data_IF_818099344983
#
_entry.id   IF_818099344983
#
_cell.length_a   1.000
_cell.length_b   1.000
_cell.length_c   1.000
_cell.angle_alpha   90.00
_cell.angle_beta   90.00
_cell.angle_gamma   90.00
#
_symmetry.space_group_name_H-M   'P 1'
#
loop_
_entity.id
_entity.type
_entity.pdbx_description
1 polymer ?
#
# COMPACT_ATOMS: atom_id res chain seq x y z
N UNK A 1 16.15 -18.30 17.69
CA UNK A 1 14.64 -18.02 17.50
C UNK A 1 13.67 -18.50 16.74
N UNK A 2 12.74 -18.91 17.27
CA UNK A 2 12.02 -19.54 16.49
C UNK A 2 11.41 -18.72 15.32
N UNK A 3 12.21 -19.18 13.80
CA UNK A 3 11.33 -18.62 12.65
C UNK A 3 9.78 -18.99 12.30
N UNK A 4 9.26 -18.71 11.99
CA UNK A 4 7.85 -18.74 10.99
C UNK A 4 8.20 -18.51 9.71
N UNK A 5 9.05 -20.20 9.19
CA UNK A 5 9.08 -19.81 7.97
C UNK A 5 8.66 -19.55 6.50
N UNK A 6 7.24 -19.71 6.82
CA UNK A 6 5.96 -19.50 6.19
C UNK A 6 5.90 -17.78 6.08
N UNK A 7 6.00 -17.24 7.25
CA UNK A 7 5.51 -15.85 7.30
C UNK A 7 7.02 -15.28 6.45
N UNK A 8 7.76 -15.92 6.60
CA UNK A 8 9.31 -15.24 6.39
C UNK A 8 9.20 -15.57 4.64
N UNK A 9 9.08 -16.27 4.09
CA UNK A 9 8.50 -16.65 2.42
C UNK A 9 7.16 -15.66 1.89
N UNK A 10 6.66 -15.67 3.03
CA UNK A 10 5.33 -14.53 2.74
C UNK A 10 5.92 -12.83 2.30
N UNK A 11 6.73 -12.60 3.49
CA UNK A 11 7.31 -11.75 3.43
C UNK A 11 8.11 -11.21 2.22
N UNK A 12 8.98 -12.17 1.75
CA UNK A 12 10.15 -12.34 0.84
C UNK A 12 9.35 -12.13 -0.54
N UNK A 13 7.75 -12.76 -0.65
CA UNK A 13 7.34 -13.22 -1.92
C UNK A 13 6.27 -11.67 -2.10
N UNK A 14 5.43 -11.33 -1.14
CA UNK A 14 4.49 -10.34 -1.16
C UNK A 14 4.82 -9.03 -0.44
N UNK A 15 5.70 -8.91 0.15
CA UNK A 15 6.11 -7.60 0.96
C UNK A 15 5.24 -7.61 2.38
N UNK A 16 4.77 -8.73 2.76
CA UNK A 16 3.63 -8.69 3.97
C UNK A 16 3.46 -10.46 4.16
N UNK A 17 3.02 -10.67 4.96
CA UNK A 17 2.62 -12.03 6.26
C UNK A 17 0.78 -12.23 5.28
N UNK A 18 0.85 -13.67 5.12
CA UNK A 18 -0.36 -14.14 4.66
C UNK A 18 -1.06 -14.66 5.95
N UNK A 19 -2.02 -14.52 6.30
CA UNK A 19 -3.25 -14.71 7.34
C UNK A 19 -4.17 -16.35 6.84
N UNK A 20 -4.07 -17.40 7.09
CA UNK A 20 -4.82 -18.25 6.61
C UNK A 20 -6.15 -18.50 7.34
N UNK A 21 -6.35 -18.25 8.69
CA UNK A 21 -7.61 -17.85 8.99
C UNK A 21 -8.72 -17.52 8.50
N UNK A 22 -7.80 -15.89 7.99
CA UNK A 22 -8.51 -14.86 6.68
C UNK A 22 -8.74 -15.41 5.67
N UNK A 23 -7.90 -16.20 5.00
CA UNK A 23 -7.79 -16.52 3.72
C UNK A 23 -9.23 -17.50 3.71
N UNK A 24 -9.70 -18.48 4.30
CA UNK A 24 -10.51 -19.42 4.56
C UNK A 24 -11.97 -18.78 5.08
N UNK A 25 -11.88 -17.24 5.28
CA UNK A 25 -13.43 -16.43 5.76
C UNK A 25 -14.04 -16.59 4.58
N UNK A 26 -15.31 -17.06 4.71
CA UNK A 26 -16.25 -17.86 3.33
C UNK A 26 -17.62 -16.47 3.20
N UNK A 27 -17.01 -15.47 4.57
CA UNK A 27 -18.15 -14.45 4.81
C UNK A 27 -17.80 -13.28 3.69
N UNK A 28 -18.38 -12.86 2.96
CA UNK A 28 -18.26 -11.73 2.46
C UNK A 28 -18.44 -11.06 2.87
N UNK A 29 -17.58 -9.29 3.53
CA UNK A 29 -17.56 -8.35 4.32
C UNK A 29 -19.27 -7.82 4.30
N UNK A 30 -20.34 -9.07 5.08
CA UNK A 30 -21.89 -8.64 5.23
C UNK A 30 -21.46 -7.43 6.20
N UNK A 31 -21.20 -6.53 5.95
CA UNK A 31 -22.15 -5.20 6.70
C UNK A 31 -23.21 -5.08 5.49
N UNK A 32 -24.61 -5.20 6.38
CA UNK A 32 -25.83 -4.54 5.60
C UNK A 32 -25.61 -3.94 4.84
N UNK A 33 -25.94 -3.77 3.48
CA UNK A 33 -26.22 -2.49 2.81
C UNK A 33 -27.06 -1.55 3.24
N UNK A 34 -26.36 -0.55 3.78
CA UNK A 34 -27.16 0.10 4.39
C UNK A 34 -27.92 0.96 3.03
N UNK A 35 -29.03 0.52 2.75
CA UNK A 35 -29.69 0.96 1.17
C UNK A 35 -29.27 2.64 1.02
N UNK A 36 -29.46 3.56 1.46
CA UNK A 36 -29.27 4.65 1.80
C UNK A 36 -27.95 5.15 1.27
N UNK A 37 -26.86 4.13 1.42
CA UNK A 37 -25.43 4.82 0.93
C UNK A 37 -25.56 3.94 -0.40
N UNK A 38 -26.48 3.16 -1.29
CA UNK A 38 -26.12 2.38 -2.45
C UNK A 38 -26.31 4.02 -3.06
N UNK A 39 -24.96 4.28 -3.69
CA UNK A 39 -24.94 5.08 -5.05
C UNK A 39 -24.73 6.89 -4.77
N UNK A 40 -24.33 7.50 -3.26
CA UNK A 40 -23.55 8.65 -2.98
C UNK A 40 -22.14 8.36 -1.92
N UNK A 41 -20.75 7.87 -2.88
CA UNK A 41 -19.67 7.95 -2.03
C UNK A 41 -19.54 9.36 -1.60
N UNK A 42 -19.92 10.52 -2.04
CA UNK A 42 -19.65 11.77 -1.46
C UNK A 42 -20.18 12.05 -0.44
N UNK A 43 -21.41 11.46 -0.30
CA UNK A 43 -22.08 12.01 1.58
C UNK A 43 -21.29 10.51 2.36
N UNK A 44 -21.17 9.33 1.57
CA UNK A 44 -20.66 8.58 2.83
C UNK A 44 -19.15 8.29 3.40
N UNK A 45 -18.75 9.63 2.25
CA UNK A 45 -17.16 10.10 2.86
C UNK A 45 -16.83 11.30 3.29
N UNK A 46 -18.24 11.62 3.57
CA UNK A 46 -18.75 13.05 4.07
C UNK A 46 -19.01 12.76 5.84
N UNK A 47 -19.93 11.75 5.87
CA UNK A 47 -20.09 10.76 6.79
C UNK A 47 -19.20 10.56 7.74
N UNK A 48 -18.75 9.73 7.17
CA UNK A 48 -17.31 8.85 7.73
C UNK A 48 -16.43 10.19 8.75
N UNK A 49 -15.59 10.87 7.70
CA UNK A 49 -15.05 12.04 8.02
C UNK A 49 -15.91 13.03 9.45
N UNK A 50 -16.80 13.33 9.58
CA UNK A 50 -17.52 14.07 10.19
C UNK A 50 -17.85 12.91 11.76
N UNK A 51 -17.57 11.49 11.31
CA UNK A 51 -18.30 11.01 12.76
C UNK A 51 -16.51 10.78 13.28
N UNK A 52 -15.74 10.75 12.22
CA UNK A 52 -14.51 10.48 13.05
C UNK A 52 -13.32 11.47 13.44
N UNK A 53 -13.30 12.76 12.88
CA UNK A 53 -12.70 13.65 13.52
C UNK A 53 -12.91 14.59 14.76
N UNK A 54 -11.93 14.17 15.60
CA UNK A 54 -12.21 14.66 17.21
C UNK A 54 -11.61 16.19 17.08
N UNK A 55 -10.28 16.38 16.01
CA UNK A 55 -9.72 17.64 16.27
C UNK A 55 -9.63 18.41 14.75
N UNK A 56 -10.73 19.03 14.24
CA UNK A 56 -10.71 19.92 12.80
C UNK A 56 -9.99 20.77 12.99
N UNK A 57 -8.72 21.04 13.65
CA UNK A 57 -7.88 21.86 13.98
C UNK A 57 -6.71 21.69 13.41
N UNK A 58 -6.35 20.34 14.14
CA UNK A 58 -5.42 19.67 13.80
C UNK A 58 -5.81 18.40 13.02
N UNK A 59 -6.23 18.55 11.90
CA UNK A 59 -6.53 17.98 10.55
C UNK A 59 -5.19 17.75 9.74
N UNK A 60 -4.54 16.73 9.34
CA UNK A 60 -3.41 17.14 8.51
C UNK A 60 -4.17 15.59 7.42
N UNK A 61 -3.67 15.77 6.73
CA UNK A 61 -4.54 15.13 5.34
C UNK A 61 -2.91 14.92 4.48
N UNK A 62 -2.69 12.68 4.34
CA UNK A 62 -1.44 12.48 3.76
C UNK A 62 -2.07 12.75 2.37
N UNK A 63 -1.14 13.76 1.56
CA UNK A 63 -1.71 14.03 0.02
C UNK A 63 -1.01 13.62 -1.09
N UNK A 64 -1.81 13.24 -2.05
CA UNK A 64 -0.72 13.32 -3.26
C UNK A 64 -1.83 13.65 -4.27
N UNK A 65 -0.88 13.38 -5.72
CA UNK A 65 -2.16 13.68 -6.94
C UNK A 65 -2.87 12.70 -7.05
N UNK A 66 -2.85 11.66 -6.19
CA UNK A 66 -4.08 10.63 -6.55
C UNK A 66 -5.35 10.79 -6.52
N UNK A 67 -6.43 10.17 -6.96
CA UNK A 67 -8.13 10.32 -6.85
C UNK A 67 -8.32 10.18 -5.19
N UNK A 68 -7.75 9.14 -4.58
CA UNK A 68 -8.25 8.90 -3.06
C UNK A 68 -8.02 10.16 -2.30
N UNK A 69 -6.60 11.04 -2.01
CA UNK A 69 -6.20 11.61 -0.92
C UNK A 69 -7.34 13.19 -1.56
N UNK A 70 -7.11 12.97 -2.84
CA UNK A 70 -8.37 14.38 -3.14
C UNK A 70 -9.73 14.08 -3.29
N UNK A 71 -10.19 12.89 -3.02
CA UNK A 71 -12.04 12.58 -2.55
C UNK A 71 -11.82 13.10 -0.98
N UNK A 72 -10.59 12.59 -0.34
CA UNK A 72 -10.91 13.19 1.34
C UNK A 72 -10.90 14.73 0.84
N UNK A 73 -9.52 15.07 0.79
CA UNK A 73 -9.06 16.52 0.13
C UNK A 73 -10.91 17.63 0.12
N UNK A 74 -11.94 16.87 -1.01
CA UNK A 74 -13.12 17.59 -1.48
C UNK A 74 -14.13 17.33 -0.46
N UNK A 75 -13.62 16.56 0.57
CA UNK A 75 -14.96 15.87 1.92
C UNK A 75 -14.90 16.71 2.52
N UNK A 76 -13.05 17.11 3.04
CA UNK A 76 -12.97 17.71 4.02
C UNK A 76 -13.25 19.46 3.71
N UNK A 77 -12.89 19.71 2.75
CA UNK A 77 -13.04 21.24 2.33
C UNK A 77 -15.02 21.45 2.24
N UNK A 78 -15.52 20.60 1.84
CA UNK A 78 -16.96 20.53 2.24
C UNK A 78 -17.50 20.11 3.49
N UNK A 79 -17.31 20.05 4.29
CA UNK A 79 -16.98 20.19 5.73
C UNK A 79 -16.24 21.17 6.18
N UNK A 80 -15.68 22.27 5.39
CA UNK A 80 -15.61 23.71 6.44
C UNK A 80 -14.19 23.48 7.00
N UNK A 81 -13.45 22.21 6.66
CA UNK A 81 -12.29 21.85 7.51
C UNK A 81 -10.92 21.99 6.63
N UNK A 82 -10.10 22.67 6.94
CA UNK A 82 -9.19 23.46 6.07
C UNK A 82 -7.96 21.93 6.89
N UNK A 83 -7.16 21.48 5.99
CA UNK A 83 -6.58 20.12 6.38
C UNK A 83 -5.25 21.25 6.25
N UNK A 84 -3.91 20.73 7.05
CA UNK A 84 -2.56 20.44 6.43
C UNK A 84 -2.55 19.89 5.76
N UNK A 85 -1.71 19.94 4.61
CA UNK A 85 -1.58 18.88 2.91
C UNK A 85 0.00 18.27 3.24
N UNK A 86 -0.15 17.04 3.76
CA UNK A 86 1.53 16.14 4.39
C UNK A 86 1.71 15.33 2.80
N UNK A 87 2.74 15.73 2.17
CA UNK A 87 3.30 15.28 0.69
C UNK A 87 4.83 14.79 1.35
N UNK A 88 5.33 13.67 0.60
CA UNK A 88 6.34 13.29 0.48
C UNK A 88 6.98 12.94 -0.79
N UNK A 89 8.70 13.73 -1.19
CA UNK A 89 8.93 13.63 -2.32
C UNK A 89 9.72 14.68 -2.37
N UNK A 90 11.04 14.57 -3.11
CA UNK A 90 11.83 16.26 -3.24
C UNK A 90 11.32 17.13 -4.41
N UNK A 91 11.48 18.05 -4.94
CA UNK A 91 11.22 18.50 -5.59
C UNK A 91 11.60 18.20 -7.17
N UNK A 92 9.92 18.15 -7.84
CA UNK A 92 10.10 17.86 -9.08
C UNK A 92 9.43 16.44 -9.31
N UNK A 93 8.87 15.67 -8.17
CA UNK A 93 8.15 15.06 -7.68
C UNK A 93 6.47 14.85 -8.10
N UNK A 94 6.30 14.36 -8.83
CA UNK A 94 4.94 14.87 -9.14
C UNK A 94 3.76 15.03 -8.18
N UNK A 95 3.51 14.08 -7.31
CA UNK A 95 2.79 13.72 -6.43
C UNK A 95 3.06 15.65 -5.10
N UNK A 96 3.96 15.83 -5.00
CA UNK A 96 4.73 17.19 -4.27
C UNK A 96 4.24 18.28 -5.03
N UNK A 97 4.58 18.14 -6.61
CA UNK A 97 4.12 19.36 -7.38
C UNK A 97 2.69 19.91 -7.20
N UNK A 98 1.91 19.27 -7.93
CA UNK A 98 0.64 18.66 -7.89
C UNK A 98 0.21 19.44 -6.30
N UNK A 99 0.32 18.89 -5.23
CA UNK A 99 -0.20 19.16 -3.88
C UNK A 99 0.75 20.70 -3.25
N UNK A 100 1.58 20.87 -3.35
CA UNK A 100 1.81 22.36 -3.40
C UNK A 100 0.97 23.19 -3.88
N UNK A 101 1.13 22.97 -5.79
CA UNK A 101 -0.12 23.86 -6.59
C UNK A 101 -1.51 23.60 -6.00
N UNK A 102 -2.13 22.78 -5.64
CA UNK A 102 -3.40 22.78 -4.75
C UNK A 102 -3.09 23.52 -3.26
N UNK A 103 -2.61 23.36 -2.74
CA UNK A 103 -2.24 23.79 -1.31
C UNK A 103 -2.28 25.57 -1.83
N UNK A 104 -1.22 26.31 -3.11
CA UNK A 104 -1.59 27.33 -3.41
C UNK A 104 -2.85 28.17 -3.66
N UNK A 105 -3.17 27.34 -4.43
CA UNK A 105 -4.93 27.93 -4.96
C UNK A 105 -5.69 27.81 -4.02
N UNK A 106 -5.99 26.71 -3.36
CA UNK A 106 -6.45 26.49 -2.31
C UNK A 106 -6.52 27.18 -0.75
N UNK A 107 -5.10 27.79 -0.89
CA UNK A 107 -4.76 28.36 0.18
C UNK A 107 -4.60 27.57 1.76
N UNK A 108 -3.99 26.68 1.60
CA UNK A 108 -3.51 25.79 2.73
C UNK A 108 -2.39 25.38 2.36
N UNK A 109 -2.23 25.01 4.21
CA UNK A 109 -0.47 25.05 4.64
C UNK A 109 -0.32 23.96 3.42
N UNK A 110 0.68 23.58 2.79
CA UNK A 110 1.97 22.03 2.61
C UNK A 110 2.95 21.86 3.52
N UNK A 111 2.95 20.71 4.14
CA UNK A 111 4.01 20.40 4.79
C UNK A 111 4.87 19.45 3.47
N UNK A 112 5.42 19.70 3.21
CA UNK A 112 6.73 18.95 2.11
C UNK A 112 8.19 18.22 2.88
N UNK A 113 7.53 16.75 3.02
CA UNK A 113 8.69 16.24 3.65
C UNK A 113 10.17 15.53 2.60
N UNK A 114 10.99 15.81 2.85
CA UNK A 114 12.34 14.85 2.01
C UNK A 114 13.08 13.55 2.66
N UNK A 115 13.20 12.50 2.16
CA UNK A 115 13.89 11.61 3.12
C UNK A 115 15.03 11.28 2.66
N UNK A 116 16.08 10.63 3.29
CA UNK A 116 17.23 9.88 3.15
C UNK A 116 17.13 8.71 3.76
N UNK A 117 19.01 8.15 3.31
CA UNK A 117 19.19 6.77 4.12
C UNK A 117 19.16 6.80 5.33
N UNK A 118 19.80 8.17 5.83
CA UNK A 118 19.96 8.32 7.39
C UNK A 118 18.66 8.06 8.32
N UNK A 119 17.45 8.70 7.97
CA UNK A 119 16.24 8.73 8.01
C UNK A 119 15.46 7.05 8.43
N UNK A 120 16.44 6.25 7.83
CA UNK A 120 15.89 4.69 7.56
C UNK A 120 16.61 4.04 8.74
N UNK A 121 17.54 4.31 8.59
CA UNK A 121 18.62 3.68 9.86
C UNK A 121 18.26 4.36 11.38
N UNK A 122 18.20 5.89 11.69
CA UNK A 122 17.98 5.83 12.64
C UNK A 122 16.67 5.22 13.74
N UNK A 123 15.80 5.42 12.66
CA UNK A 123 14.25 4.93 13.01
C UNK A 123 14.01 3.07 12.72
N UNK A 124 14.85 2.30 12.48
CA UNK A 124 14.48 0.94 11.56
C UNK A 124 14.05 0.59 12.90
N UNK A 125 15.32 0.08 14.31
CA UNK A 125 14.44 -0.50 15.36
C UNK A 125 13.30 -0.24 15.62
N UNK A 126 12.54 0.73 15.79
CA UNK A 126 11.17 1.33 16.12
C UNK A 126 10.00 1.62 15.20
N UNK A 127 10.56 1.23 13.95
CA UNK A 127 9.53 0.76 12.91
C UNK A 127 9.31 -0.79 13.00
N UNK A 128 10.59 -1.46 12.50
CA UNK A 128 10.30 -2.70 13.45
C UNK A 128 9.57 -3.84 14.68
N UNK A 129 9.81 -3.48 15.57
CA UNK A 129 8.98 -3.22 16.71
C UNK A 129 7.52 -3.00 16.33
N UNK A 130 6.79 -2.13 15.97
CA UNK A 130 6.00 -1.45 15.82
C UNK A 130 4.60 -2.14 14.83
N UNK A 131 5.72 -2.83 13.51
CA UNK A 131 5.40 -3.91 12.84
C UNK A 131 6.28 -5.06 12.78
N UNK A 132 6.63 -5.83 13.82
CA UNK A 132 6.56 -7.30 14.07
C UNK A 132 7.66 -7.89 12.99
N UNK A 133 8.69 -6.62 12.29
CA UNK A 133 9.19 -7.45 11.41
C UNK A 133 8.74 -7.38 9.96
N UNK A 134 6.97 -7.49 10.09
CA UNK A 134 6.53 -7.76 8.92
C UNK A 134 6.48 -6.87 7.56
N UNK A 135 6.96 -5.88 7.79
CA UNK A 135 6.59 -4.81 6.44
C UNK A 135 8.07 -4.50 6.09
N UNK A 136 8.41 -4.70 4.88
CA UNK A 136 9.60 -4.61 4.13
C UNK A 136 10.08 -3.03 4.13
N UNK A 137 11.54 -2.93 4.45
CA UNK A 137 11.87 -1.82 4.59
C UNK A 137 11.93 -0.50 3.75
N UNK A 138 11.60 -0.51 2.34
CA UNK A 138 10.79 0.24 1.40
C UNK A 138 9.40 0.80 1.20
N UNK A 139 9.07 0.19 2.69
CA UNK A 139 7.79 0.86 3.12
C UNK A 139 7.78 1.85 4.43
N UNK A 140 8.87 1.47 5.07
CA UNK A 140 9.44 2.12 6.40
C UNK A 140 8.84 3.86 6.11
N UNK A 141 8.79 4.47 4.91
CA UNK A 141 8.20 6.27 4.94
C UNK A 141 6.78 6.18 5.53
N UNK A 142 6.27 5.66 5.54
CA UNK A 142 4.89 5.27 6.68
C UNK A 142 5.10 5.77 7.95
N UNK A 143 6.22 5.51 8.64
CA UNK A 143 6.53 6.13 9.41
C UNK A 143 7.11 7.46 9.90
N UNK A 144 8.33 7.62 8.57
CA UNK A 144 9.45 8.68 8.36
C UNK A 144 8.19 10.29 8.06
N UNK A 145 7.31 9.93 7.65
CA UNK A 145 6.74 11.01 7.03
C UNK A 145 6.39 11.88 7.72
N UNK A 146 5.05 11.14 8.64
CA UNK A 146 4.71 11.88 9.77
C UNK A 146 5.71 12.59 11.11
N UNK A 147 6.73 11.55 11.30
CA UNK A 147 7.62 12.40 11.87
C UNK A 147 8.43 12.82 11.91
N UNK A 148 8.78 12.97 11.00
CA UNK A 148 9.66 14.35 9.97
C UNK A 148 8.51 16.13 9.99
N UNK A 149 7.38 15.72 9.22
CA UNK A 149 6.67 16.48 9.15
C UNK A 149 6.10 16.66 10.89
N UNK A 150 6.84 16.47 11.87
CA UNK A 150 6.63 17.12 13.48
C UNK A 150 5.03 16.88 14.41
N UNK A 151 4.45 15.59 13.47
CA UNK A 151 3.07 15.58 13.74
C UNK A 151 2.98 14.90 15.12
N UNK A 152 2.10 15.02 15.84
CA UNK A 152 1.77 14.73 17.33
C UNK A 152 0.62 14.26 17.89
N UNK A 153 0.53 13.43 18.95
CA UNK A 153 -0.78 12.91 19.61
C UNK A 153 -2.38 13.76 18.99
N UNK A 154 -2.57 15.01 19.29
CA UNK A 154 -2.91 16.19 18.74
C UNK A 154 -3.81 16.04 17.48
N UNK A 155 -2.27 15.28 16.86
CA UNK A 155 -3.13 15.46 15.05
C UNK A 155 -4.25 14.37 14.59
N UNK A 156 -5.17 14.94 13.73
CA UNK A 156 -5.88 13.68 13.07
C UNK A 156 -5.46 13.48 12.12
N UNK A 157 -4.96 12.18 11.67
CA UNK A 157 -3.92 11.97 10.49
C UNK A 157 -5.10 11.35 9.24
N UNK A 158 -5.42 12.30 8.17
CA UNK A 158 -6.51 11.53 7.46
C UNK A 158 -5.80 10.90 6.16
N UNK A 159 -5.70 9.95 6.15
CA UNK A 159 -5.08 8.93 4.79
C UNK A 159 -6.20 8.45 4.07
N UNK A 160 -5.85 8.10 2.28
CA UNK A 160 -6.73 7.73 1.49
C UNK A 160 -6.22 6.43 1.46
N UNK A 161 -6.28 5.59 2.83
CA UNK A 161 -5.94 3.70 2.57
C UNK A 161 -6.91 3.12 2.00
N UNK A 162 -6.65 2.12 0.64
CA UNK A 162 -7.97 1.15 0.70
C UNK A 162 -8.48 2.01 -0.51
N UNK A 163 -8.54 3.09 -0.86
CA UNK A 163 -9.15 3.83 -1.97
C UNK A 163 -9.41 2.58 -3.24
N UNK A 164 -8.27 2.01 -3.61
CA UNK A 164 -7.85 1.64 -4.80
C UNK A 164 -9.13 0.00 -4.83
N UNK A 165 -9.93 -0.15 -3.32
CA UNK A 165 -11.01 -1.23 -3.68
C UNK A 165 -12.01 -0.34 -4.38
N UNK A 166 -12.17 0.90 -4.82
CA UNK A 166 -13.15 1.57 -6.17
C UNK A 166 -12.25 1.26 -7.35
N UNK A 167 -11.80 0.26 -7.61
CA UNK A 167 -10.90 0.18 -8.80
C UNK A 167 -10.42 -1.60 -8.42
N UNK A 168 -10.46 -2.48 -9.33
CA UNK A 168 -9.91 -3.47 -9.04
C UNK A 168 -8.61 -3.26 -9.11
N UNK A 169 -7.79 -3.49 -7.92
CA UNK A 169 -6.32 -3.33 -7.66
C UNK A 169 -5.01 -4.09 -8.95
N UNK A 170 -5.62 -5.58 -7.84
CA UNK A 170 -5.04 -6.60 -9.34
C UNK A 170 -4.77 -6.87 -10.62
N UNK A 171 -5.71 -6.10 -11.23
CA UNK A 171 -6.58 -6.55 -12.38
C UNK A 171 -7.19 -5.33 -13.26
N UNK A 172 -6.12 -3.87 -13.01
CA UNK A 172 -7.13 -3.02 -13.54
C UNK A 172 -6.66 -2.86 -14.89
N UNK A 173 -7.43 -3.40 -16.61
CA UNK A 173 -7.19 -3.63 -17.10
C UNK A 173 -8.60 -3.23 -18.16
N UNK A 174 -9.20 -1.94 -17.64
CA UNK A 174 -10.75 -1.98 -18.35
C UNK A 174 -11.46 -3.25 -18.82
N UNK A 175 -11.60 -2.92 -20.42
CA UNK A 175 -12.96 -3.94 -20.67
C UNK A 175 -12.30 -5.49 -20.74
N UNK A 176 -10.49 -5.65 -20.70
CA UNK A 176 -10.58 -7.11 -21.17
C UNK A 176 -10.66 -7.62 -18.99
N UNK A 177 -10.28 -6.89 -18.55
CA UNK A 177 -10.80 -7.38 -16.72
C UNK A 177 -12.37 -8.05 -16.77
N UNK A 178 -13.19 -7.65 -17.76
CA UNK A 178 -14.33 -8.09 -17.83
C UNK A 178 -14.86 -9.41 -18.50
N UNK A 179 -13.59 -9.92 -19.67
CA UNK A 179 -13.80 -10.32 -20.11
C UNK A 179 -13.22 -11.72 -19.75
N UNK A 180 -12.64 -11.60 -18.76
CA UNK A 180 -11.59 -12.38 -17.78
C UNK A 180 -13.19 -13.41 -16.70
N UNK A 181 -14.26 -12.62 -16.70
CA UNK A 181 -15.33 -13.51 -16.09
C UNK A 181 -15.69 -14.60 -16.86
N UNK A 182 -15.83 -14.72 -17.64
CA UNK A 182 -16.31 -15.82 -18.52
C UNK A 182 -15.36 -17.03 -18.72
N UNK A 183 -14.32 -17.06 -17.67
CA UNK A 183 -13.44 -17.81 -18.45
C UNK A 183 -12.91 -18.77 -16.50
N UNK A 184 -13.02 -20.12 -16.79
CA UNK A 184 -12.49 -20.50 -15.96
C UNK A 184 -11.51 -20.14 -14.43
N UNK A 185 -12.06 -19.89 -13.55
CA UNK A 185 -10.84 -18.97 -12.65
C UNK A 185 -10.00 -19.60 -12.08
N UNK A 186 -10.17 -20.63 -11.93
CA UNK A 186 -8.72 -21.70 -10.65
C UNK A 186 -7.50 -21.39 -11.85
N UNK A 187 -7.82 -22.07 -12.89
CA UNK A 187 -6.68 -22.03 -13.67
C UNK A 187 -5.56 -20.73 -14.10
N UNK A 188 -6.83 -19.68 -14.42
CA UNK A 188 -6.43 -17.77 -14.16
C UNK A 188 -5.55 -17.82 -13.09
N UNK A 189 -6.11 -17.92 -12.12
CA UNK A 189 -5.80 -17.80 -10.75
C UNK A 189 -4.48 -18.18 -10.57
N UNK A 190 -4.27 -19.55 -10.69
CA UNK A 190 -2.91 -20.48 -10.89
C UNK A 190 -1.75 -19.87 -10.93
N UNK A 191 -1.81 -19.25 -12.73
CA UNK A 191 -1.43 -18.54 -13.99
C UNK A 191 -1.01 -17.28 -12.77
N UNK A 192 -1.58 -16.41 -12.68
CA UNK A 192 -1.39 -14.66 -11.59
C UNK A 192 -0.80 -15.08 -11.03
N UNK A 193 -0.82 -16.11 -9.42
CA UNK A 193 -0.63 -16.08 -8.44
C UNK A 193 1.06 -16.87 -8.84
N UNK A 194 1.56 -17.69 -9.72
CA UNK A 194 2.61 -18.07 -10.33
C UNK A 194 3.46 -17.06 -10.78
N UNK A 195 2.71 -15.71 -11.33
CA UNK A 195 3.50 -14.73 -11.93
C UNK A 195 3.80 -14.15 -11.23
N UNK A 196 2.69 -13.48 -9.63
CA UNK A 196 3.17 -12.72 -9.16
C UNK A 196 4.00 -12.94 -7.80
N UNK A 197 3.79 -14.05 -7.64
CA UNK A 197 4.91 -14.92 -6.68
C UNK A 197 6.32 -15.18 -7.13
N UNK A 198 7.19 -14.32 -8.03
CA UNK A 198 8.25 -13.96 -8.57
C UNK A 198 9.12 -14.10 -7.78
N UNK A 199 10.18 -15.07 -7.53
CA UNK A 199 10.76 -15.80 -6.71
C UNK A 199 12.05 -14.10 -7.24
N UNK A 200 12.49 -13.63 -5.67
CA UNK A 200 13.07 -13.04 -5.59
C UNK A 200 14.56 -12.98 -5.48
N UNK A 201 15.06 -14.73 -5.26
CA UNK A 201 16.41 -14.70 -5.44
C UNK A 201 16.76 -15.18 -6.63
N UNK A 202 17.90 -15.38 -7.46
CA UNK A 202 18.53 -15.62 -8.80
C UNK A 202 19.12 -17.45 -8.50
N UNK A 203 18.69 -18.57 -8.97
CA UNK A 203 19.35 -19.71 -8.74
C UNK A 203 20.41 -20.03 -8.06
N UNK A 204 21.71 -18.60 -8.52
CA UNK A 204 22.76 -19.00 -8.31
C UNK A 204 22.81 -18.40 -6.55
N UNK A 205 21.65 -17.55 -6.45
CA UNK A 205 21.64 -17.50 -4.58
C UNK A 205 21.54 -18.25 -3.79
N UNK A 206 20.75 -19.16 -4.41
CA UNK A 206 20.17 -20.45 -3.92
C UNK A 206 20.55 -21.10 -2.61
N UNK A 207 22.30 -21.22 -2.81
CA UNK A 207 22.56 -22.00 -1.63
C UNK A 207 22.81 -21.10 -1.01
N UNK A 208 23.44 -19.71 -0.86
CA UNK A 208 22.87 -18.94 0.24
C UNK A 208 21.60 -19.12 1.22
N UNK A 209 21.24 -19.63 1.06
CA UNK A 209 19.07 -19.29 1.55
C UNK A 209 19.29 -21.06 2.56
N UNK A 210 19.24 -20.94 3.49
CA UNK A 210 18.78 -21.95 4.64
C UNK A 210 17.59 -22.57 4.03
N UNK A 211 18.18 -24.28 4.00
CA UNK A 211 17.11 -25.41 3.56
C UNK A 211 15.55 -25.06 4.13
N UNK A 212 15.13 -24.37 5.01
CA UNK A 212 13.53 -24.24 5.20
C UNK A 212 13.46 -23.34 4.67
N UNK A 213 14.16 -21.82 3.98
CA UNK A 213 13.63 -20.67 3.61
C UNK A 213 13.31 -21.02 1.77
N UNK A 214 14.60 -22.15 1.28
CA UNK A 214 14.53 -22.51 -0.04
C UNK A 214 13.37 -23.03 -0.39
N UNK A 215 12.74 -24.50 0.57
CA UNK A 215 11.67 -25.12 0.15
C UNK A 215 10.23 -24.45 0.40
N UNK A 216 10.65 -23.05 1.26
CA UNK A 216 9.49 -22.34 1.23
C UNK A 216 9.01 -21.36 0.21
N UNK A 217 10.09 -21.27 -0.46
CA UNK A 217 10.15 -19.96 -1.94
C UNK A 217 9.96 -21.08 -3.03
N UNK A 218 10.71 -22.02 -3.30
CA UNK A 218 11.17 -22.73 -4.43
C UNK A 218 10.35 -23.89 -4.56
N UNK A 219 10.31 -24.89 -3.27
CA UNK A 219 9.74 -26.14 -3.22
C UNK A 219 8.56 -26.21 -3.13
N UNK A 220 8.08 -27.34 -1.92
CA UNK A 220 6.36 -27.34 -1.73
C UNK A 220 5.63 -26.03 -1.01
N UNK A 221 6.72 -25.47 -0.23
CA UNK A 221 6.13 -24.53 0.35
C UNK A 221 5.50 -23.34 -0.56
N UNK A 222 6.04 -22.85 -1.72
CA UNK A 222 6.01 -22.24 -3.02
C UNK A 222 4.47 -22.86 -3.27
N UNK A 223 4.14 -24.19 -3.46
CA UNK A 223 3.11 -24.98 -4.16
C UNK A 223 2.09 -24.92 -3.27
N UNK A 224 2.28 -25.03 -2.19
CA UNK A 224 0.70 -25.10 -0.88
C UNK A 224 0.57 -23.52 -0.27
N UNK A 225 1.64 -22.48 -0.50
CA UNK A 225 0.49 -20.73 -0.72
C UNK A 225 0.07 -20.97 -2.06
N UNK A 226 0.48 -21.10 -3.56
CA UNK A 226 -0.72 -20.82 -4.67
C UNK A 226 -1.50 -21.53 -4.62
N UNK A 227 -1.67 -22.75 -4.23
CA UNK A 227 -3.08 -23.69 -3.65
C UNK A 227 -3.99 -23.39 -2.93
N UNK A 228 -3.17 -22.51 -2.06
CA UNK A 228 -4.15 -22.12 -0.58
C UNK A 228 -4.76 -20.85 -0.94
N UNK A 229 -4.37 -20.08 -2.41
CA UNK A 229 -4.70 -18.93 -2.56
C UNK A 229 -5.77 -19.22 -3.83
N UNK A 230 -5.74 -19.95 -4.20
CA UNK A 230 -6.71 -20.74 -5.33
C UNK A 230 -7.93 -21.48 -4.10
N UNK A 231 -7.45 -22.46 -3.32
CA UNK A 231 -8.69 -22.85 -2.70
C UNK A 231 -9.63 -21.74 -2.15
N UNK A 232 -8.78 -20.75 -1.30
CA UNK A 232 -9.81 -19.45 -1.02
C UNK A 232 -10.61 -18.89 -1.91
N UNK A 233 -10.46 -19.33 -2.99
CA UNK A 233 -11.07 -18.19 -4.38
C UNK A 233 -12.44 -19.30 -5.01
N UNK A 234 -12.42 -20.97 -4.01
CA UNK A 234 -13.83 -21.35 -4.70
C UNK A 234 -15.00 -21.01 -4.82
N UNK A 235 -15.64 -20.89 -5.77
CA UNK A 235 -17.23 -20.33 -5.91
C UNK A 235 -16.99 -19.09 -6.46
N UNK A 236 -16.04 -18.15 -6.54
CA UNK A 236 -16.10 -16.73 -7.24
C UNK A 236 -14.99 -17.14 -8.78
N UNK A 237 -15.47 -15.86 -9.28
CA UNK A 237 -14.80 -15.79 -10.87
C UNK A 237 -13.53 -15.16 -10.44
N UNK A 238 -12.99 -15.04 -11.22
CA UNK A 238 -11.74 -14.35 -11.49
C UNK A 238 -10.79 -13.17 -10.67
N UNK A 239 -12.06 -12.42 -11.22
CA UNK A 239 -11.91 -10.72 -10.51
C UNK A 239 -12.33 -10.74 -8.86
N UNK A 240 -13.38 -11.78 -8.84
CA UNK A 240 -13.86 -11.52 -6.80
C UNK A 240 -12.78 -11.80 -6.27
N UNK A 241 -12.31 -12.83 -6.87
CA UNK A 241 -11.34 -13.78 -5.95
C UNK A 241 -9.80 -12.88 -5.57
N UNK A 242 -9.49 -12.21 -6.56
CA UNK A 242 -8.60 -11.13 -6.91
C UNK A 242 -8.86 -9.66 -5.43
N UNK A 243 -10.12 -9.84 -5.62
CA UNK A 243 -10.62 -8.54 -4.42
C UNK A 243 -10.60 -9.07 -3.41
N UNK A 244 -11.33 -10.43 -3.34
CA UNK A 244 -11.04 -10.72 -1.91
C UNK A 244 -10.03 -11.27 -1.50
N UNK A 245 -8.74 -11.34 -2.37
CA UNK A 245 -7.26 -11.65 -1.79
C UNK A 245 -7.27 -10.33 -1.26
N UNK A 246 -7.56 -9.16 -2.11
CA UNK A 246 -7.04 -7.72 -1.81
C UNK A 246 -7.61 -6.99 -0.17
N UNK A 247 -8.98 -7.72 0.33
CA UNK A 247 -9.35 -6.96 1.33
C UNK A 247 -8.61 -7.76 2.44
N UNK A 248 -8.61 -9.43 1.93
CA UNK A 248 -8.50 -9.79 3.25
C UNK A 248 -7.19 -10.60 3.94
N UNK A 249 -6.16 -9.88 2.65
CA UNK A 249 -4.48 -10.20 2.85
C UNK A 249 -3.82 -8.37 2.92
N UNK A 250 -3.96 -8.17 1.84
CA UNK A 250 -3.54 -6.74 1.74
C UNK A 250 -3.96 -5.96 2.39
N UNK A 251 -5.45 -5.54 2.64
CA UNK A 251 -6.20 -4.39 3.92
C UNK A 251 -5.33 -4.60 4.46
N UNK A 252 -5.50 -5.83 5.21
CA UNK A 252 -5.60 -6.42 6.85
C UNK A 252 -3.78 -6.21 7.27
N UNK A 253 -3.22 -7.08 6.41
CA UNK A 253 -2.04 -7.44 7.07
C UNK A 253 -1.14 -6.34 6.28
N UNK A 254 -0.94 -5.82 5.08
CA UNK A 254 0.11 -4.64 4.48
C UNK A 254 -0.66 -3.08 4.88
N UNK A 255 -1.38 -2.64 4.63
CA UNK A 255 -2.24 -1.54 4.76
C UNK A 255 -2.42 -1.24 6.57
N UNK A 256 -2.99 -2.31 6.93
CA UNK A 256 -3.52 -2.39 8.29
C UNK A 256 -1.75 -1.81 9.39
N UNK A 257 -0.93 -2.54 8.59
CA UNK A 257 0.52 -2.63 9.24
C UNK A 257 1.35 -1.23 9.01
N UNK A 258 0.76 -0.34 7.79
CA UNK A 258 1.46 1.40 7.81
C UNK A 258 0.34 2.21 8.80
N UNK A 259 -1.30 1.59 8.73
CA UNK A 259 -1.67 2.57 10.01
C UNK A 259 -1.71 1.99 11.17
N UNK A 260 -1.06 1.17 11.34
CA UNK A 260 -0.50 1.10 12.96
C UNK A 260 0.88 1.94 13.37
N UNK A 261 1.69 2.11 11.52
CA UNK A 261 2.87 3.56 12.02
C UNK A 261 2.65 4.69 12.37
N UNK A 262 1.50 5.24 11.25
CA UNK A 262 0.65 6.45 11.13
C UNK A 262 0.10 6.98 12.86
N UNK A 263 -0.60 5.68 13.69
CA UNK A 263 -0.77 5.79 15.02
C UNK A 263 -0.01 6.48 15.90
N UNK A 264 1.34 5.82 15.53
CA UNK A 264 2.36 6.69 16.42
C UNK A 264 2.21 7.99 16.79
N UNK A 265 1.96 8.96 15.73
CA UNK A 265 1.97 10.29 15.68
C UNK A 265 0.29 11.09 15.80
N UNK A 266 -0.30 10.29 15.83
CA UNK A 266 -2.31 10.76 16.25
C UNK A 266 -3.16 10.07 15.70
N UNK A 267 -4.28 10.52 15.59
CA UNK A 267 -5.38 9.79 15.75
C UNK A 267 -5.67 9.55 14.24
N UNK A 268 -5.50 8.38 13.83
CA UNK A 268 -5.78 8.07 12.36
C UNK A 268 -7.14 7.51 11.89
N UNK A 269 -7.75 8.36 10.89
CA UNK A 269 -9.24 8.87 10.45
C UNK A 269 -8.45 8.03 8.73
N UNK A 270 -9.16 6.69 8.49
CA UNK A 270 -8.90 6.13 6.92
C UNK A 270 -10.64 6.01 6.51
N UNK A 271 -11.15 6.70 6.25
CA UNK A 271 -12.51 6.64 6.20
C UNK A 271 -12.70 5.25 4.89
N UNK A 272 -11.73 4.91 4.09
CA UNK A 272 -12.03 4.04 3.07
C UNK A 272 -11.74 2.35 3.41
N UNK A 273 -11.31 2.45 4.74
CA UNK A 273 -11.40 1.46 5.10
C UNK A 273 -12.74 1.12 5.90
N UNK A 274 -13.53 1.80 6.28
CA UNK A 274 -14.94 1.88 6.86
C UNK A 274 -15.33 0.68 6.07
N UNK A 275 -16.46 -0.10 7.02
CA UNK A 275 -17.33 -1.19 6.49
C UNK A 275 -17.80 -0.74 5.71
N UNK A 276 -18.93 0.30 5.89
CA UNK A 276 -19.58 0.82 4.76
C UNK A 276 -19.07 1.50 3.31
N UNK A 277 -17.57 1.98 3.73
CA UNK A 277 -17.20 2.16 2.02
C UNK A 277 -16.84 0.72 1.41
N UNK A 278 -16.29 -0.58 2.18
CA UNK A 278 -16.23 -1.60 1.91
C UNK A 278 -17.18 -2.20 1.27
N UNK A 279 -18.21 -2.32 1.72
CA UNK A 279 -19.61 -2.53 1.40
C UNK A 279 -19.71 -1.76 -0.20
N UNK A 280 -19.97 -0.81 0.16
CA UNK A 280 -20.35 -0.37 -1.08
C UNK A 280 -18.92 -0.13 -2.53
N UNK A 281 -17.85 -0.27 -1.98
CA UNK A 281 -17.26 -0.95 -3.29
C UNK A 281 -17.12 -2.05 -3.68
N UNK A 282 -17.42 -3.04 -2.71
CA UNK A 282 -17.67 -4.92 -3.14
C UNK A 282 -19.02 -5.32 -4.05
N UNK A 283 -20.31 -3.91 -3.70
CA UNK A 283 -21.34 -4.18 -4.21
C UNK A 283 -21.62 -3.38 -5.54
N UNK A 284 -20.17 -2.74 -5.56
CA UNK A 284 -20.80 -1.34 -6.83
C UNK A 284 -20.21 -2.54 -8.09
N UNK A 285 -20.62 -2.45 -9.56
CA UNK A 285 -20.90 -3.04 -10.61
C UNK A 285 -19.57 -2.82 -11.23
N UNK A 286 -18.89 -4.32 -11.86
CA UNK A 286 -17.58 -3.52 -12.66
C UNK A 286 -17.27 -2.38 -13.29
N UNK A 287 -18.08 -2.31 -14.25
CA UNK A 287 -17.77 -1.78 -15.17
C UNK A 287 -17.86 -0.07 -14.99
N UNK A 288 -18.32 0.40 -13.56
CA UNK A 288 -18.98 1.26 -12.97
C UNK A 288 -17.24 1.89 -12.52
N UNK A 289 -16.69 0.68 -11.71
CA UNK A 289 -15.53 1.00 -11.27
C UNK A 289 -14.01 1.57 -12.30
N UNK A 290 -14.56 1.46 -13.75
CA UNK A 290 -13.10 1.70 -14.66
C UNK A 290 -13.46 2.82 -14.68
N UNK A 291 -11.94 3.49 -15.11
CA UNK A 291 -11.42 5.02 -15.14
C UNK A 291 -11.42 6.26 -13.93
N UNK A 292 -11.92 5.34 -12.96
CA UNK A 292 -12.13 5.81 -11.63
C UNK A 292 -12.97 7.11 -11.11
N UNK A 293 -14.37 6.58 -12.29
CA UNK A 293 -15.14 7.42 -12.33
C UNK A 293 -16.54 8.07 -11.51
N UNK A 294 -16.15 6.86 -10.20
CA UNK A 294 -17.14 6.79 -8.82
C UNK A 294 -16.01 8.31 -8.25
N UNK A 295 -14.83 8.04 -8.20
CA UNK A 295 -13.93 9.56 -7.45
C UNK A 295 -13.76 10.64 -8.39
N UNK A 296 -14.54 10.65 -9.78
CA UNK A 296 -14.45 11.50 -10.23
C UNK A 296 -15.70 12.26 -10.02
N UNK A 297 -16.92 11.81 -10.06
CA UNK A 297 -18.40 12.29 -9.58
C UNK A 297 -18.22 12.61 -8.13
N UNK A 298 -17.86 11.50 -7.22
CA UNK A 298 -18.12 12.32 -6.23
C UNK A 298 -17.30 13.61 -5.52
N UNK A 299 -15.69 13.61 -6.28
CA UNK A 299 -15.00 15.30 -6.33
C UNK A 299 -15.58 16.26 -6.85
N UNK A 300 -16.24 15.68 -7.82
CA UNK A 300 -16.99 16.78 -8.76
C UNK A 300 -17.85 17.40 -7.68
N UNK A 301 -19.22 16.60 -7.02
CA UNK A 301 -20.02 17.12 -6.48
C UNK A 301 -19.83 18.06 -4.97
N UNK A 302 -18.45 17.46 -4.28
CA UNK A 302 -18.06 18.55 -3.42
C UNK A 302 -17.00 19.54 -3.23
N UNK A 303 -16.12 19.52 -4.42
CA UNK A 303 -15.33 20.55 -4.97
C UNK A 303 -14.82 20.43 -6.36
N UNK A 304 -15.29 20.51 -7.14
CA UNK A 304 -15.13 20.08 -8.63
C UNK A 304 -13.70 20.89 -9.28
N UNK A 305 -13.30 22.36 -8.42
CA UNK A 305 -12.20 22.56 -8.33
C UNK A 305 -10.93 21.72 -8.17
N UNK A 306 -10.92 20.51 -7.54
CA UNK A 306 -9.97 19.58 -7.79
C UNK A 306 -9.73 18.74 -8.91
N UNK A 307 -11.10 18.47 -9.60
CA UNK A 307 -10.80 17.58 -11.07
C UNK A 307 -9.72 19.16 -11.90
N UNK A 308 -9.39 20.19 -11.70
CA UNK A 308 -8.88 20.62 -12.43
C UNK A 308 -7.43 20.65 -12.22
N UNK A 309 -6.99 19.90 -11.51
CA UNK A 309 -5.50 19.33 -11.55
C UNK A 309 -4.83 18.19 -12.32
N UNK A 310 -3.97 18.07 -12.41
CA UNK A 310 -3.31 16.68 -13.21
C UNK A 310 -3.34 15.92 -12.19
N UNK A 311 -3.73 14.16 -13.03
CA UNK A 311 -3.70 13.16 -12.17
C UNK A 311 -1.96 12.34 -12.69
N UNK A 312 -1.74 11.58 -11.87
CA UNK A 312 -0.03 11.18 -12.21
C UNK A 312 -0.30 10.05 -13.18
N UNK A 313 -1.67 9.03 -13.43
CA UNK A 313 -1.08 8.55 -14.37
C UNK A 313 -1.35 8.62 -16.06
N UNK A 314 -1.56 10.19 -15.91
CA UNK A 314 -1.76 10.88 -17.53
C UNK A 314 -1.15 12.38 -17.64
N UNK A 315 -1.16 12.65 -16.32
CA UNK A 315 -0.37 13.86 -16.31
C UNK A 315 -1.45 15.20 -17.25
N UNK A 316 -2.74 14.80 -17.12
CA UNK A 316 -4.20 15.72 -17.78
C UNK A 316 -4.49 16.12 -16.20
N UNK A 317 -5.31 17.27 -16.64
CA UNK A 317 -6.52 17.25 -15.73
C UNK A 317 -7.07 16.13 -15.40
N UNK A 318 -7.73 16.12 -13.86
CA UNK A 318 -8.38 15.05 -13.49
C UNK A 318 -9.95 14.94 -13.98
N UNK A 319 -10.45 16.08 -14.35
CA UNK A 319 -11.55 16.17 -15.20
C UNK A 319 -11.95 15.62 -16.43
N UNK A 320 -10.82 15.22 -17.26
CA UNK A 320 -10.55 14.39 -18.63
C UNK A 320 -10.69 13.35 -18.49
N UNK A 321 -12.11 12.64 -19.14
CA UNK A 321 -12.32 11.42 -18.84
C UNK A 321 -11.08 10.83 -20.24
N UNK A 322 -10.22 9.53 -19.57
CA UNK A 322 -9.30 9.01 -19.99
C UNK A 322 -9.89 8.22 -21.06
N UNK A 323 -10.92 7.96 -21.02
CA UNK A 323 -11.81 6.86 -22.11
C UNK A 323 -11.76 5.42 -22.11
N UNK A 324 -11.97 5.33 -22.90
CA UNK A 324 -11.82 3.09 -23.29
C UNK A 324 -10.90 2.70 -22.60
N UNK A 325 -9.38 3.50 -23.59
CA UNK A 325 -7.71 2.95 -23.12
C UNK A 325 -7.32 3.61 -21.79
N UNK A 326 -8.12 4.04 -21.44
CA UNK A 326 -7.36 4.21 -20.10
C UNK A 326 -5.71 3.51 -19.17
N UNK A 327 -6.01 2.39 -19.42
CA UNK A 327 -4.75 1.33 -19.20
C UNK A 327 -3.78 1.39 -20.34
N UNK A 328 -4.00 2.66 -20.94
CA UNK A 328 -2.27 2.65 -21.74
C UNK A 328 -2.13 3.82 -21.41
N UNK A 329 -2.08 3.72 -20.02
CA UNK A 329 -1.57 5.29 -19.68
C UNK A 329 0.04 5.31 -19.55
N UNK A 330 0.81 6.44 -19.88
CA UNK A 330 1.76 6.71 -19.87
C UNK A 330 2.13 7.74 -18.16
N UNK A 331 2.99 7.55 -17.96
CA UNK A 331 3.15 7.60 -16.10
C UNK A 331 3.77 9.16 -16.38
N UNK A 332 2.88 9.89 -15.73
CA UNK A 332 2.67 11.62 -15.54
C UNK A 332 4.56 12.02 -15.51
N UNK A 333 5.22 11.20 -15.36
CA UNK A 333 6.86 11.60 -15.33
C UNK A 333 7.27 11.96 -14.24
N UNK A 334 8.08 12.29 -13.83
CA UNK A 334 8.58 13.11 -12.79
C UNK A 334 9.29 12.22 -11.92
N UNK A 335 10.28 12.82 -11.10
CA UNK A 335 10.95 11.98 -9.87
C UNK A 335 10.62 11.42 -9.04
N UNK A 336 10.86 10.12 -8.62
CA UNK A 336 10.49 9.15 -7.57
C UNK A 336 10.05 9.96 -6.13
N UNK A 337 9.49 9.54 -5.06
CA UNK A 337 9.28 10.02 -4.14
C UNK A 337 10.31 9.71 -2.87
N UNK A 338 11.17 8.30 -3.47
CA UNK A 338 12.20 7.90 -3.07
C UNK A 338 13.14 7.23 -3.41
N UNK A 339 14.42 7.53 -3.92
CA UNK A 339 15.48 7.03 -4.24
C UNK A 339 16.03 5.98 -3.68
N UNK A 340 15.20 5.14 -3.56
CA UNK A 340 15.59 3.36 -2.97
C UNK A 340 16.99 3.23 -3.45
N UNK A 341 17.15 2.88 -4.61
CA UNK A 341 18.30 2.87 -5.62
C UNK A 341 19.80 3.23 -4.39
N UNK A 342 19.81 4.45 -4.67
CA UNK A 342 21.50 4.67 -3.71
C UNK A 342 20.74 5.04 -2.46
N UNK A 343 19.86 4.99 -1.83
CA UNK A 343 19.62 4.78 -0.08
C UNK A 343 19.87 3.66 0.72
N UNK A 344 19.70 1.97 -0.08
CA UNK A 344 19.57 1.26 0.21
C UNK A 344 21.43 0.07 0.22
N UNK A 345 21.89 1.38 -0.56
CA UNK A 345 23.32 1.31 -0.68
C UNK A 345 24.33 2.26 -0.11
N UNK A 346 23.38 3.10 0.49
CA UNK A 346 24.53 4.01 1.25
C UNK A 346 25.03 3.06 2.33
N UNK A 347 26.70 3.59 2.64
CA UNK A 347 27.60 3.50 3.54
C UNK A 347 26.83 2.34 5.13
N UNK A 348 25.96 3.96 5.53
CA UNK A 348 24.78 3.97 6.71
C UNK A 348 24.02 2.64 7.00
N UNK A 349 23.20 2.69 5.98
CA UNK A 349 22.37 1.63 5.36
C UNK A 349 22.96 -0.23 5.21
N UNK A 350 23.80 0.23 5.01
CA UNK A 350 25.17 -1.14 4.70
C UNK A 350 25.01 -1.39 5.85
N UNK A 351 25.95 -0.87 6.67
CA UNK A 351 26.21 -1.21 7.57
C UNK A 351 25.23 -1.71 8.72
N UNK A 352 24.19 -0.87 8.56
CA UNK A 352 23.13 -1.41 9.74
C UNK A 352 22.49 -2.68 9.31
N UNK A 353 22.94 -3.07 8.28
CA UNK A 353 22.48 -4.70 7.41
C UNK A 353 23.23 -5.78 7.99
N UNK A 354 24.62 -5.19 7.52
CA UNK A 354 25.73 -6.39 7.79
C UNK A 354 26.42 -6.21 9.35
N UNK A 355 26.06 -5.21 10.30
CA UNK A 355 25.86 -5.47 11.81
C UNK A 355 25.02 -6.78 11.98
N UNK A 356 24.13 -6.53 11.60
CA UNK A 356 23.22 -7.75 11.83
C UNK A 356 22.78 -8.59 11.11
N UNK A 357 24.05 -8.77 10.46
CA UNK A 357 23.70 -10.03 9.32
C UNK A 357 23.64 -11.46 9.99
N UNK A 358 24.56 -11.77 11.18
CA UNK A 358 24.79 -13.25 11.88
C UNK A 358 23.18 -13.07 12.48
N UNK A 359 22.30 -12.47 13.00
CA UNK A 359 20.80 -12.84 13.15
C UNK A 359 20.27 -13.37 12.34
N UNK A 360 20.14 -13.29 11.25
CA UNK A 360 19.55 -13.81 10.20
C UNK A 360 19.87 -15.01 9.56
N UNK A 361 21.17 -15.39 10.22
CA UNK A 361 22.24 -16.46 9.90
C UNK A 361 20.81 -18.15 9.72
N UNK A 362 20.30 -18.14 10.24
CA UNK A 362 19.45 -19.67 10.08
C UNK A 362 18.74 -19.04 9.07
N UNK A 363 18.23 -18.08 8.62
CA UNK A 363 17.11 -17.79 6.95
C UNK A 363 18.45 -17.93 5.92
N UNK A 364 19.47 -17.10 6.19
CA UNK A 364 20.32 -17.29 5.15
C UNK A 364 21.99 -17.02 5.49
N UNK A 365 23.24 -17.12 4.11
CA UNK A 365 24.21 -17.18 5.27
C UNK A 365 24.91 -15.79 4.76
N UNK A 366 25.77 -15.19 5.65
CA UNK A 366 26.32 -13.92 5.79
C UNK A 366 26.84 -13.51 4.08
N UNK A 367 27.58 -14.33 3.66
CA UNK A 367 27.55 -14.57 2.58
C UNK A 367 26.79 -13.59 1.22
N UNK A 368 25.77 -14.16 1.39
CA UNK A 368 24.66 -14.11 0.60
C UNK A 368 23.97 -12.20 0.92
N UNK A 369 23.77 -12.13 2.28
CA UNK A 369 23.62 -10.87 2.60
C UNK A 369 24.72 -9.98 2.02
N UNK A 370 26.03 -9.95 2.40
CA UNK A 370 26.79 -8.86 1.56
C UNK A 370 27.09 -9.19 -0.11
N UNK A 371 26.73 -10.75 -0.44
CA UNK A 371 26.34 -10.23 -1.93
C UNK A 371 24.89 -9.32 -2.30
N UNK A 372 24.11 -9.24 -1.78
CA UNK A 372 22.50 -8.83 -1.65
C UNK A 372 22.71 -7.62 -1.49
N UNK A 373 23.25 -6.62 -0.52
CA UNK A 373 23.35 -5.16 -0.48
C UNK A 373 24.32 -4.78 -1.52
N UNK A 374 25.79 -5.60 -2.15
CA UNK A 374 26.35 -4.99 -2.83
C UNK A 374 25.53 -4.81 -4.48
N UNK A 375 24.64 -6.20 -4.64
CA UNK A 375 24.01 -6.24 -5.87
C UNK A 375 22.83 -6.06 -6.22
N UNK A 376 21.97 -6.43 -5.05
CA UNK A 376 20.49 -7.10 -4.80
C UNK A 376 20.02 -6.15 -5.31
N UNK A 377 18.68 -6.28 -5.36
CA UNK A 377 17.60 -5.42 -6.18
C UNK A 377 16.97 -5.03 -4.75
N UNK A 378 16.08 -4.01 -4.93
CA UNK A 378 15.56 -3.46 -3.60
C UNK A 378 14.52 -4.23 -3.54
N UNK A 379 13.67 -5.08 -4.08
CA UNK A 379 12.48 -6.47 -3.86
C UNK A 379 13.55 -6.94 -3.00
N UNK A 380 14.78 -7.50 -3.06
CA UNK A 380 15.59 -8.71 -1.98
C UNK A 380 15.81 -7.89 -0.95
N UNK A 381 16.41 -6.34 -1.01
CA UNK A 381 17.38 -5.47 0.33
C UNK A 381 15.79 -5.14 1.20
N UNK A 382 15.22 -4.95 0.92
CA UNK A 382 14.45 -4.11 1.56
C UNK A 382 13.68 -5.04 2.80
N UNK A 383 13.03 -6.83 2.20
CA UNK A 383 12.82 -7.32 3.43
C UNK A 383 13.75 -8.04 3.90
N UNK A 384 14.52 -8.20 3.68
CA UNK A 384 16.27 -8.60 4.46
C UNK A 384 16.40 -7.78 5.43
N UNK A 385 16.79 -6.58 5.38
CA UNK A 385 16.69 -5.24 6.08
C UNK A 385 16.03 -5.41 7.41
N UNK A 386 14.66 -5.50 6.81
CA UNK A 386 13.63 -6.27 7.96
C UNK A 386 14.10 -6.86 9.26
N UNK A 387 14.05 -8.08 8.61
CA UNK A 387 14.10 -9.09 9.08
C UNK A 387 15.46 -9.14 10.13
N UNK A 388 16.40 -8.58 9.38
CA UNK A 388 18.04 -8.50 10.37
C UNK A 388 17.81 -7.88 11.30
N UNK A 389 17.03 -6.78 11.43
CA UNK A 389 16.53 -5.57 12.76
C UNK A 389 15.48 -6.16 13.26
N UNK A 390 14.34 -7.06 12.89
CA UNK A 390 13.83 -8.00 13.88
C UNK A 390 14.71 -8.84 14.33
N UNK A 391 15.63 -10.08 13.94
CA UNK A 391 16.37 -10.76 14.72
C UNK A 391 16.87 -10.32 15.58
N UNK A 392 17.69 -9.33 14.86
CA UNK A 392 18.54 -8.71 16.58
C UNK A 392 18.03 -8.13 17.67
N UNK A 393 16.76 -7.31 17.09
CA UNK A 393 15.98 -7.09 18.53
C UNK A 393 15.35 -8.22 19.87
N UNK A 394 15.13 -9.54 19.12
CA UNK A 394 14.67 -10.84 19.66
C UNK A 394 16.23 -11.41 20.36
N UNK A 395 17.18 -11.08 20.37
CA UNK A 395 18.44 -11.31 20.56
C UNK A 395 19.02 -10.70 21.84
N UNK A 396 18.48 -9.69 22.18
CA UNK A 396 19.14 -8.48 23.24
C UNK A 396 17.73 -8.69 24.21
#
# INVERSE_FOLDING_TARGET
MDWNYTAVGDLLTFDHTLDDDTLTESRPYSAPIIEEARGDLAALTVSILKENITNPGGTVLSASGGFDSRLLLAALLHLGIRPRLLVCGPRGNFDRDVVEEMGKRLSLEVIAVELNAQDYVDHAERIVEVTGGTKAARHWHTYLYPLKAGLDTNSNIVVGANGESMRSYYFDRGLLAHATTALPSQPLLRKFWKAKAKNPFRPDQWQGLSEPVRENLYGQGSRRRIDRLVAASRGRDFLSSLDHFYYHQRVRNFIGNGLKLYRQFGEVVAPMTDRRWVAVAQSMPRTQKLGSRWHRHAIKSLCPELLSFPEQGTGRPMAVDPGRLYWMKKSGGGLPYADYANWFRSPAFTDMVMDRRDSIRELMSPDLVESLMKSGSIRQIAPIASLAVFASLGSS
#
